data_IF_764094100318
#
_entry.id   IF_764094100318
#
_cell.length_a   1.000
_cell.length_b   1.000
_cell.length_c   1.000
_cell.angle_alpha   90.00
_cell.angle_beta   90.00
_cell.angle_gamma   90.00
#
_symmetry.space_group_name_H-M   'P 1'
#
loop_
_entity.id
_entity.type
_entity.pdbx_description
1 polymer ?
#
# COMPACT_ATOMS: atom_id res chain seq x y z
N UNK A 1 42.08 -2.44 18.21
CA UNK A 1 40.56 -2.75 18.86
C UNK A 1 39.85 -1.41 18.56
N UNK A 2 39.99 -0.38 18.89
CA UNK A 2 39.25 0.82 18.20
C UNK A 2 38.58 0.53 16.87
N UNK A 3 39.54 0.33 16.00
CA UNK A 3 38.97 0.35 14.65
C UNK A 3 37.77 -1.20 14.20
N UNK A 4 37.90 -2.08 14.68
CA UNK A 4 37.19 -3.12 14.88
C UNK A 4 35.59 -2.87 15.38
N UNK A 5 35.76 -2.13 16.62
CA UNK A 5 34.25 -1.32 16.82
C UNK A 5 34.10 -0.54 16.03
N UNK A 6 34.66 0.22 15.41
CA UNK A 6 34.00 1.46 14.04
C UNK A 6 33.50 0.74 12.96
N UNK A 7 34.29 -0.37 12.79
CA UNK A 7 33.93 -0.90 11.42
C UNK A 7 32.26 -1.56 11.72
N UNK A 8 32.49 -1.93 12.81
CA UNK A 8 30.91 -2.85 13.65
C UNK A 8 30.04 -2.32 13.42
N UNK A 9 29.95 -0.96 14.13
CA UNK A 9 29.12 -0.04 14.01
C UNK A 9 28.30 0.69 12.99
N UNK A 10 29.73 0.60 12.05
CA UNK A 10 29.07 1.61 10.62
C UNK A 10 28.38 0.17 10.25
N UNK A 11 28.99 -0.91 10.04
CA UNK A 11 27.76 -2.11 9.85
C UNK A 11 26.34 -2.24 9.78
N UNK A 12 26.13 -1.97 11.33
CA UNK A 12 25.40 -2.02 12.33
C UNK A 12 24.08 -1.02 11.72
N UNK A 13 24.95 0.15 12.26
CA UNK A 13 23.93 1.41 10.82
C UNK A 13 23.43 0.92 10.03
N UNK A 14 24.15 0.31 8.59
CA UNK A 14 24.41 0.09 7.29
C UNK A 14 22.27 -0.78 7.15
N UNK A 15 22.87 -1.85 8.08
CA UNK A 15 21.91 -2.96 8.30
C UNK A 15 20.83 -2.60 9.24
N UNK A 16 20.71 -1.72 9.97
CA UNK A 16 19.47 -0.83 10.43
C UNK A 16 18.62 -0.44 9.31
N UNK A 17 19.79 0.66 8.82
CA UNK A 17 19.00 1.38 7.83
C UNK A 17 18.11 0.97 6.75
N UNK A 18 18.94 -0.42 6.16
CA UNK A 18 18.14 -0.97 5.42
C UNK A 18 16.72 -1.80 5.75
N UNK A 19 17.17 -2.43 7.24
CA UNK A 19 16.23 -3.03 7.64
C UNK A 19 14.63 -2.02 8.40
N UNK A 20 14.94 -0.77 8.16
CA UNK A 20 13.72 0.04 8.42
C UNK A 20 13.01 0.22 7.25
N UNK A 21 13.94 0.20 6.02
CA UNK A 21 12.90 0.82 4.64
C UNK A 21 12.26 -0.97 4.29
N UNK A 22 12.95 -2.07 4.68
CA UNK A 22 12.26 -3.22 4.56
C UNK A 22 10.93 -3.27 5.48
N UNK A 23 11.12 -3.21 6.71
CA UNK A 23 9.91 -2.87 7.45
C UNK A 23 9.16 -2.34 7.83
N UNK A 24 9.18 -1.07 7.04
CA UNK A 24 8.36 -0.22 6.62
C UNK A 24 7.33 -1.05 5.21
N UNK A 25 8.21 -1.26 4.16
CA UNK A 25 7.27 -1.52 3.14
C UNK A 25 6.67 -2.96 3.76
N UNK A 26 7.09 -4.41 4.87
CA UNK A 26 6.56 -5.24 4.99
C UNK A 26 5.18 -4.87 5.85
N UNK A 27 4.99 -3.91 6.80
CA UNK A 27 4.08 -3.46 7.67
C UNK A 27 3.14 -2.88 6.85
N UNK A 28 3.42 -1.96 5.70
CA UNK A 28 2.69 -1.79 4.31
C UNK A 28 2.00 -2.56 3.75
N UNK A 29 2.95 -3.49 3.26
CA UNK A 29 1.63 -4.87 2.63
C UNK A 29 1.36 -5.71 3.45
N UNK A 30 1.56 -6.07 4.79
CA UNK A 30 0.78 -6.39 6.31
C UNK A 30 -0.32 -5.34 6.77
N UNK A 31 -0.34 -4.09 6.41
CA UNK A 31 -1.75 -3.21 6.85
C UNK A 31 -2.96 -4.14 6.22
N UNK A 32 -3.73 -3.69 6.69
CA UNK A 32 -5.12 -4.18 7.17
C UNK A 32 -5.95 -3.28 6.11
N UNK A 33 -4.89 -1.84 6.00
CA UNK A 33 -5.31 -0.61 4.86
C UNK A 33 -5.81 -1.10 3.39
N UNK A 34 -5.01 -1.84 3.17
CA UNK A 34 -4.94 -2.28 1.47
C UNK A 34 -6.21 -3.17 1.17
N UNK A 35 -6.35 -4.42 2.10
CA UNK A 35 -7.82 -4.66 2.36
C UNK A 35 -8.75 -4.21 2.24
N UNK A 36 -8.45 -3.30 3.44
CA UNK A 36 -9.63 -2.92 3.48
C UNK A 36 -10.22 -1.59 2.11
N UNK A 37 -9.40 -1.07 1.88
CA UNK A 37 -9.37 -0.22 0.46
C UNK A 37 -9.86 -0.75 -0.54
N UNK A 38 -9.59 -1.94 -0.84
CA UNK A 38 -9.75 -3.12 -2.74
C UNK A 38 -11.19 -3.60 -1.74
N UNK A 39 -11.70 -3.79 -0.47
CA UNK A 39 -12.82 -4.44 -0.51
C UNK A 39 -13.85 -3.63 -0.29
N UNK A 40 -13.84 -1.76 0.03
CA UNK A 40 -14.50 -1.09 -0.07
C UNK A 40 -14.34 -0.68 -1.77
N UNK A 41 -13.47 -0.57 -2.31
CA UNK A 41 -13.84 -0.43 -4.18
C UNK A 41 -14.58 -1.41 -4.79
N UNK A 42 -14.51 -2.53 -4.23
CA UNK A 42 -14.96 -3.52 -4.98
C UNK A 42 -17.01 -3.42 -4.56
N UNK A 43 -17.04 -3.27 -3.00
CA UNK A 43 -18.19 -2.98 -2.48
C UNK A 43 -19.03 -1.86 -3.11
N UNK A 44 -18.40 -0.46 -3.64
CA UNK A 44 -19.08 0.25 -4.13
C UNK A 44 -19.30 0.07 -5.60
N UNK A 45 -18.37 -0.59 -6.21
CA UNK A 45 -18.27 -1.34 -8.02
C UNK A 45 -19.76 -2.04 -8.00
N UNK A 46 -20.01 -2.92 -6.98
CA UNK A 46 -21.28 -4.04 -6.75
C UNK A 46 -22.20 -3.69 -6.31
N UNK A 47 -22.49 -2.34 -5.62
CA UNK A 47 -23.56 -1.75 -5.62
C UNK A 47 -24.24 -0.67 -6.36
N UNK A 48 -23.03 -0.28 -7.50
CA UNK A 48 -23.45 0.86 -8.59
C UNK A 48 -23.70 -0.15 -9.86
N UNK A 49 -23.00 -1.22 -9.78
CA UNK A 49 -23.40 -2.66 -10.70
C UNK A 49 -24.98 -2.87 -10.54
N UNK A 50 -25.41 -3.23 -9.03
CA UNK A 50 -26.84 -3.41 -8.99
C UNK A 50 -27.80 -2.49 -9.38
N UNK A 51 -27.09 -1.31 -8.68
CA UNK A 51 -27.97 -0.09 -9.37
C UNK A 51 -28.01 -0.16 -11.14
N UNK A 52 -27.16 -0.34 -11.25
CA UNK A 52 -27.37 -0.28 -13.52
C UNK A 52 -28.33 -1.43 -13.92
N UNK A 53 -28.15 -2.86 -13.33
CA UNK A 53 -28.34 -4.09 -13.52
C UNK A 53 -30.09 -4.05 -13.83
N UNK A 54 -30.50 -3.04 -13.68
CA UNK A 54 -32.12 -3.21 -14.07
C UNK A 54 -31.62 -2.81 -15.70
N UNK A 55 -30.87 -2.55 -16.58
CA UNK A 55 -30.99 -2.62 -17.69
C UNK A 55 -29.58 -3.70 -18.10
N UNK A 56 -30.10 -4.39 -19.13
CA UNK A 56 -28.89 -5.64 -19.75
C UNK A 56 -28.12 -5.59 -20.45
N UNK A 57 -26.71 -4.51 -19.76
CA UNK A 57 -25.18 -4.38 -20.53
C UNK A 57 -24.08 -4.81 -20.51
N UNK A 58 -23.55 -5.76 -20.70
CA UNK A 58 -21.99 -6.62 -19.99
C UNK A 58 -21.11 -5.55 -20.49
N UNK A 59 -20.98 -4.76 -21.19
CA UNK A 59 -19.89 -3.96 -21.59
C UNK A 59 -19.51 -2.93 -19.84
N UNK A 60 -20.45 -2.58 -18.97
CA UNK A 60 -20.09 -1.96 -18.26
C UNK A 60 -20.08 -3.06 -16.82
N UNK A 61 -20.04 -3.60 -17.15
CA UNK A 61 -19.93 -5.10 -16.01
C UNK A 61 -18.30 -4.98 -15.77
N UNK A 62 -17.91 -5.35 -17.31
CA UNK A 62 -15.93 -5.52 -17.45
C UNK A 62 -15.17 -4.48 -17.34
N UNK A 63 -15.78 -3.14 -17.60
CA UNK A 63 -15.07 -1.69 -17.30
C UNK A 63 -14.97 -1.99 -15.13
N UNK A 64 -15.92 -2.37 -14.48
CA UNK A 64 -16.11 -2.26 -13.72
C UNK A 64 -14.69 -2.93 -12.56
N UNK A 65 -14.41 -3.92 -12.76
CA UNK A 65 -12.95 -4.50 -12.55
C UNK A 65 -11.72 -3.91 -13.13
N UNK A 66 -11.86 -4.06 -14.29
CA UNK A 66 -10.48 -3.02 -14.93
C UNK A 66 -10.33 -1.43 -14.40
N UNK A 67 -11.59 -1.15 -13.46
CA UNK A 67 -11.14 0.30 -13.43
C UNK A 67 -11.05 0.00 -11.86
N UNK A 68 -11.36 -0.87 -10.98
CA UNK A 68 -10.84 -1.03 -9.82
C UNK A 68 -9.66 -1.14 -9.71
N UNK A 69 -9.01 -2.43 -10.83
CA UNK A 69 -7.46 -2.37 -10.62
C UNK A 69 -7.02 -1.05 -10.91
N UNK A 70 -7.40 -0.63 -12.01
CA UNK A 70 -6.09 0.98 -12.23
C UNK A 70 -6.36 1.59 -10.96
N UNK A 71 -7.45 1.92 -10.38
CA UNK A 71 -7.60 2.76 -9.17
C UNK A 71 -6.44 2.19 -8.22
N UNK A 72 -6.55 0.83 -7.93
CA UNK A 72 -5.82 -0.09 -6.70
C UNK A 72 -4.12 0.49 -7.20
N UNK A 73 -4.27 0.43 -8.39
CA UNK A 73 -2.22 0.16 -8.98
C UNK A 73 -2.07 1.75 -8.51
N UNK A 74 -2.93 2.80 -8.97
CA UNK A 74 -2.62 4.64 -8.33
C UNK A 74 -2.70 4.85 -7.15
N UNK A 75 -3.53 4.27 -6.48
CA UNK A 75 -4.01 4.49 -5.37
C UNK A 75 -2.41 4.60 -4.13
N UNK A 76 -2.08 2.78 -4.33
CA UNK A 76 -1.34 1.96 -3.24
C UNK A 76 -0.06 2.88 -3.51
N UNK A 77 0.90 3.47 -4.45
CA UNK A 77 2.01 4.04 -4.30
C UNK A 77 1.52 5.24 -3.71
N UNK A 78 0.91 5.94 -3.99
CA UNK A 78 0.53 7.58 -3.09
C UNK A 78 0.09 7.53 -1.84
N UNK A 79 -0.91 6.30 -1.19
CA UNK A 79 -1.18 5.74 -0.06
C UNK A 79 -0.15 5.62 0.63
N UNK A 80 0.81 4.33 0.30
CA UNK A 80 2.03 4.18 0.83
C UNK A 80 2.85 5.55 1.03
N UNK A 81 2.96 6.65 0.28
CA UNK A 81 4.19 7.72 0.55
C UNK A 81 3.19 8.35 1.51
N UNK A 82 2.39 8.92 1.92
CA UNK A 82 1.36 9.82 2.74
C UNK A 82 1.58 8.72 3.89
N UNK A 83 1.10 7.32 4.19
CA UNK A 83 1.05 5.85 5.12
C UNK A 83 2.38 6.35 5.98
N UNK A 84 3.47 6.32 5.22
CA UNK A 84 5.17 6.56 5.39
C UNK A 84 4.72 7.83 6.32
N UNK A 85 5.15 8.96 5.51
CA UNK A 85 5.11 10.47 6.09
C UNK A 85 4.69 10.56 6.95
N UNK A 86 3.13 9.95 7.60
CA UNK A 86 2.33 10.18 8.43
C UNK A 86 2.70 9.60 9.92
N UNK A 87 3.23 8.29 9.84
CA UNK A 87 3.73 7.35 10.83
C UNK A 87 5.26 6.87 11.00
N UNK A 88 5.90 7.20 9.83
CA UNK A 88 7.96 7.20 10.29
C UNK A 88 8.35 8.56 10.07
N UNK A 89 7.84 9.43 10.12
CA UNK A 89 8.09 10.82 9.78
C UNK A 89 7.70 11.49 11.33
N UNK A 90 8.50 10.74 12.23
CA UNK A 90 8.62 11.59 13.40
C UNK A 90 10.30 12.05 13.82
N UNK A 91 10.64 12.83 13.94
CA UNK A 91 11.62 13.20 13.93
C UNK A 91 12.19 12.89 15.39
N UNK A 92 12.33 11.84 15.77
CA UNK A 92 12.75 11.42 16.97
C UNK A 92 15.43 11.50 16.83
#
# INVERSE_FOLDING_TARGET
>A
MNDQIEKITQRIEAIETRNKKVEADKAWETSWARKILIAIITYLLIVIFMSIAGFKKPFLEAIVPATAYLISMSIIPQFKTWWIKKHFNNPS
#
